data_IF_003182651952
#
_entry.id   IF_003182651952
#
_cell.length_a   1.000
_cell.length_b   1.000
_cell.length_c   1.000
_cell.angle_alpha   90.00
_cell.angle_beta   90.00
_cell.angle_gamma   90.00
#
_symmetry.space_group_name_H-M   'P 1'
#
loop_
_entity.id
_entity.type
_entity.pdbx_description
1 polymer ?
#
# COMPACT_ATOMS: atom_id res chain seq x y z
N UNK A 1 -11.74 43.69 -26.77
CA UNK A 1 -11.32 43.58 -25.75
C UNK A 1 -10.45 42.21 -25.64
N UNK A 2 -9.33 41.55 -26.15
CA UNK A 2 -8.43 40.98 -25.95
C UNK A 2 -8.81 40.07 -23.96
N UNK A 3 -9.41 38.90 -23.88
CA UNK A 3 -9.19 38.23 -23.03
C UNK A 3 -7.87 38.22 -22.47
N UNK A 4 -7.47 38.36 -20.97
CA UNK A 4 -6.33 38.30 -20.19
C UNK A 4 -5.84 36.23 -20.10
N UNK A 5 -4.85 36.17 -20.44
CA UNK A 5 -4.50 34.74 -19.81
C UNK A 5 -4.61 33.97 -18.66
N UNK A 6 -5.81 33.34 -18.53
CA UNK A 6 -5.68 32.88 -16.73
C UNK A 6 -4.59 32.36 -16.78
N UNK A 7 -4.08 33.11 -15.09
CA UNK A 7 -2.70 32.49 -14.97
C UNK A 7 -2.96 30.56 -14.41
N UNK A 8 -1.61 29.74 -15.46
CA UNK A 8 -1.87 28.59 -15.08
C UNK A 8 -1.31 28.22 -13.56
N UNK A 9 -2.79 27.54 -13.11
CA UNK A 9 -2.14 27.30 -11.87
C UNK A 9 -1.22 26.47 -11.16
N UNK A 10 -0.64 26.45 -9.57
CA UNK A 10 0.72 26.39 -9.29
C UNK A 10 0.82 24.76 -10.25
N UNK A 11 1.97 25.07 -10.56
CA UNK A 11 2.50 23.66 -11.14
C UNK A 11 3.09 22.74 -10.01
N UNK A 12 2.91 21.17 -9.61
CA UNK A 12 3.08 20.27 -8.64
C UNK A 12 3.82 19.80 -9.58
N UNK A 13 4.93 19.66 -8.93
CA UNK A 13 6.30 18.57 -9.55
C UNK A 13 5.98 17.47 -8.29
N UNK A 14 5.90 16.10 -9.42
CA UNK A 14 5.84 15.11 -8.57
C UNK A 14 7.00 13.94 -8.50
N UNK A 15 7.58 13.88 -7.50
CA UNK A 15 8.71 13.12 -7.64
C UNK A 15 7.99 11.73 -7.09
N UNK A 16 8.26 10.80 -8.93
CA UNK A 16 7.69 9.84 -9.07
C UNK A 16 8.70 8.52 -8.87
N UNK A 17 9.90 8.89 -8.53
CA UNK A 17 11.02 8.21 -8.28
C UNK A 17 10.67 7.49 -6.39
N UNK A 18 10.70 9.18 -5.61
CA UNK A 18 10.10 9.16 -4.52
C UNK A 18 8.70 7.60 -4.34
N UNK A 19 7.64 7.76 -4.86
CA UNK A 19 6.48 7.10 -5.04
C UNK A 19 6.51 5.55 -5.22
N UNK A 20 8.10 5.45 -6.39
CA UNK A 20 8.07 3.78 -6.44
C UNK A 20 9.00 3.75 -5.40
N UNK A 21 9.79 4.82 -4.65
CA UNK A 21 10.74 3.64 -3.34
C UNK A 21 9.30 3.32 -2.19
N UNK A 22 8.40 4.10 -2.19
CA UNK A 22 7.25 4.15 -0.86
C UNK A 22 6.72 3.12 -0.93
N UNK A 23 5.94 2.48 -2.50
CA UNK A 23 5.65 1.32 -3.02
C UNK A 23 6.84 0.39 -2.70
N UNK A 24 8.10 0.20 -2.94
CA UNK A 24 9.13 -0.83 -2.29
C UNK A 24 8.91 -0.92 -0.57
N UNK A 25 8.72 0.01 -0.16
CA UNK A 25 9.04 0.11 1.32
C UNK A 25 7.86 -0.88 1.57
N UNK A 26 6.56 -0.36 1.19
CA UNK A 26 5.31 -1.10 2.13
C UNK A 26 5.43 -2.42 1.04
N UNK A 27 6.26 -3.26 -0.28
CA UNK A 27 6.13 -4.40 0.09
C UNK A 27 6.84 -4.88 1.03
N UNK A 28 7.88 -4.15 1.09
CA UNK A 28 9.03 -5.18 1.74
C UNK A 28 8.57 -5.12 3.40
N UNK A 29 7.55 -4.17 4.00
CA UNK A 29 7.01 -4.52 5.18
C UNK A 29 5.84 -5.31 5.03
N UNK A 30 5.02 -5.68 3.69
CA UNK A 30 4.10 -6.40 3.56
C UNK A 30 4.79 -7.72 3.99
N UNK A 31 6.06 -7.62 3.69
CA UNK A 31 6.21 -9.69 3.56
C UNK A 31 7.48 -9.30 5.21
N UNK A 32 7.50 -8.62 5.58
CA UNK A 32 7.87 -8.83 7.17
C UNK A 32 6.89 -9.36 7.94
N UNK A 33 5.84 -8.45 7.96
CA UNK A 33 4.56 -8.67 8.58
C UNK A 33 3.63 -10.05 8.31
N UNK A 34 3.82 -10.25 7.16
CA UNK A 34 3.36 -11.47 6.71
C UNK A 34 4.17 -13.06 7.23
N UNK A 35 5.85 -12.78 7.47
CA UNK A 35 6.29 -13.42 8.13
C UNK A 35 6.33 -13.34 9.65
N UNK A 36 6.60 -12.27 10.85
CA UNK A 36 5.71 -12.12 11.84
C UNK A 36 4.53 -12.60 12.07
N UNK A 37 3.77 -12.88 11.37
CA UNK A 37 2.44 -13.52 11.13
C UNK A 37 2.00 -14.97 11.04
N UNK A 38 3.06 -15.14 9.94
CA UNK A 38 3.41 -16.59 10.09
C UNK A 38 3.93 -17.62 11.40
N UNK A 39 5.02 -16.75 12.04
CA UNK A 39 5.99 -17.47 13.18
C UNK A 39 4.79 -17.45 14.39
N UNK A 40 4.03 -16.37 14.41
CA UNK A 40 2.94 -16.05 15.49
C UNK A 40 2.15 -17.25 15.28
N UNK A 41 1.48 -17.89 14.11
CA UNK A 41 0.44 -19.18 14.26
C UNK A 41 1.16 -20.16 14.61
N UNK A 42 2.32 -20.36 13.38
CA UNK A 42 3.04 -21.59 14.23
C UNK A 42 3.54 -21.60 16.03
N UNK A 43 3.68 -20.43 16.52
CA UNK A 43 3.83 -20.42 18.14
C UNK A 43 2.21 -20.65 18.52
N UNK A 44 1.09 -19.98 18.49
CA UNK A 44 -0.24 -20.38 18.65
C UNK A 44 -0.29 -21.61 18.53
N UNK A 45 -0.38 -22.52 17.31
CA UNK A 45 -0.92 -23.66 17.03
C UNK A 45 0.20 -24.74 17.97
N UNK A 46 1.32 -24.51 18.59
CA UNK A 46 1.69 -25.08 19.31
C UNK A 46 1.22 -25.21 20.83
N UNK A 47 0.39 -24.59 21.29
CA UNK A 47 -0.07 -23.80 22.83
C UNK A 47 -0.98 -25.06 23.33
N UNK A 48 -1.73 -25.55 22.37
CA UNK A 48 -3.08 -25.61 22.74
C UNK A 48 -3.44 -27.41 22.95
N UNK A 49 -2.05 -27.97 23.50
CA UNK A 49 -2.13 -29.33 24.07
C UNK A 49 -2.45 -29.79 25.40
N UNK A 50 -3.78 -29.88 25.80
CA UNK A 50 -3.44 -30.01 27.02
C UNK A 50 -5.16 -28.91 27.60
N UNK A 51 -5.82 -28.48 26.62
CA UNK A 51 -6.66 -27.27 27.41
C UNK A 51 -8.19 -28.08 27.27
N UNK A 52 -8.70 -27.80 28.04
CA UNK A 52 -10.16 -27.54 28.74
C UNK A 52 -10.76 -27.55 27.15
N UNK A 53 -11.96 -27.75 26.94
CA UNK A 53 -13.09 -27.38 25.52
C UNK A 53 -13.11 -25.49 25.98
N UNK A 54 -13.17 -25.53 27.26
CA UNK A 54 -13.36 -23.63 26.52
C UNK A 54 -12.55 -23.31 26.61
N UNK A 55 -11.26 -23.29 27.00
CA UNK A 55 -9.96 -22.77 26.72
C UNK A 55 -9.75 -22.54 25.65
N UNK A 56 -10.14 -24.03 24.78
CA UNK A 56 -10.13 -24.20 23.15
C UNK A 56 -11.01 -23.10 22.59
N UNK A 57 -12.30 -22.92 22.79
CA UNK A 57 -13.06 -22.23 21.82
C UNK A 57 -12.78 -21.03 22.27
N UNK A 58 -12.04 -20.50 23.76
CA UNK A 58 -12.42 -18.86 24.26
C UNK A 58 -10.64 -18.15 22.99
N UNK A 59 -9.42 -19.16 22.99
CA UNK A 59 -8.47 -19.31 22.25
C UNK A 59 -8.41 -19.14 20.54
N UNK A 60 -9.50 -20.05 20.48
CA UNK A 60 -10.12 -19.86 18.68
C UNK A 60 -10.92 -18.85 18.67
N UNK A 61 -11.72 -18.13 19.28
CA UNK A 61 -12.03 -16.53 18.80
C UNK A 61 -10.92 -15.68 19.31
N UNK A 62 -10.16 -16.16 20.06
CA UNK A 62 -9.06 -14.67 19.45
C UNK A 62 -8.22 -15.09 18.45
N UNK A 63 -7.92 -16.11 18.44
CA UNK A 63 -7.19 -16.71 16.73
C UNK A 63 -7.72 -16.03 15.74
N UNK A 64 -8.86 -16.33 15.41
CA UNK A 64 -10.19 -15.72 14.48
C UNK A 64 -9.90 -14.11 14.58
N UNK A 65 -10.24 -13.32 15.22
CA UNK A 65 -10.05 -12.10 15.50
C UNK A 65 -8.50 -11.27 15.27
N UNK A 66 -7.39 -12.62 15.29
CA UNK A 66 -6.35 -11.69 14.84
C UNK A 66 -5.71 -11.81 13.47
N UNK A 67 -6.51 -13.37 12.59
CA UNK A 67 -6.58 -13.78 11.47
C UNK A 67 -7.13 -12.15 10.81
N UNK A 68 -8.58 -11.83 11.10
CA UNK A 68 -9.41 -10.71 10.38
C UNK A 68 -8.53 -9.69 10.58
N UNK A 69 -7.61 -9.20 11.25
CA UNK A 69 -7.38 -7.67 11.11
C UNK A 69 -5.44 -8.22 10.54
N UNK A 70 -5.10 -9.18 10.69
CA UNK A 70 -3.95 -9.66 9.64
C UNK A 70 -4.65 -9.57 8.24
N UNK A 71 -5.51 -10.39 8.20
CA UNK A 71 -5.95 -9.86 6.35
C UNK A 71 -6.35 -8.75 6.16
N UNK A 72 -7.11 -8.03 7.28
CA UNK A 72 -7.46 -6.15 6.79
C UNK A 72 -5.84 -5.30 6.74
N UNK A 73 -5.12 -5.69 7.45
CA UNK A 73 -3.47 -5.31 7.51
C UNK A 73 -2.97 -5.54 6.07
N UNK A 74 -2.66 -6.58 5.99
CA UNK A 74 -1.99 -7.24 4.39
C UNK A 74 -2.57 -6.54 3.12
N UNK A 75 -3.87 -6.56 3.17
CA UNK A 75 -4.74 -6.06 2.38
C UNK A 75 -4.46 -4.39 1.86
N UNK A 76 -4.52 -3.46 3.03
CA UNK A 76 -4.29 -2.36 3.07
C UNK A 76 -2.99 -1.85 2.55
N UNK A 77 -1.90 -2.78 3.16
CA UNK A 77 -0.50 -2.22 2.62
C UNK A 77 -0.62 -2.53 1.17
N UNK A 78 -1.47 -4.05 0.65
CA UNK A 78 -0.76 -4.19 -0.96
C UNK A 78 -1.67 -3.12 -1.50
N UNK A 79 -2.47 -2.54 -1.06
CA UNK A 79 -3.37 -1.95 -2.25
C UNK A 79 -2.52 -0.37 -1.92
N UNK A 80 -2.34 0.09 -0.61
CA UNK A 80 -1.31 1.45 -1.09
C UNK A 80 -0.19 1.80 -1.84
N UNK A 81 0.52 -0.06 -2.04
CA UNK A 81 1.69 -0.12 -2.88
C UNK A 81 1.09 0.04 -4.32
N UNK A 82 0.20 -0.92 -4.63
CA UNK A 82 -0.47 -0.42 -5.83
C UNK A 82 -1.11 0.97 -5.88
N UNK A 83 -1.71 1.65 -5.39
CA UNK A 83 -2.32 3.05 -5.70
C UNK A 83 -0.65 3.86 -5.69
N UNK A 84 0.15 3.99 -5.27
CA UNK A 84 1.07 4.74 -5.48
C UNK A 84 2.34 4.28 -6.55
N UNK A 85 2.21 3.17 -6.82
CA UNK A 85 2.93 2.75 -8.77
C UNK A 85 1.74 3.05 -9.41
N UNK A 86 0.62 2.74 -9.39
CA UNK A 86 -0.82 3.76 -10.75
C UNK A 86 -0.41 5.17 -10.58
N UNK A 87 0.18 5.88 -9.14
CA UNK A 87 0.37 7.19 -9.60
C UNK A 87 1.45 7.60 -10.16
N UNK A 88 2.55 7.27 -9.73
CA UNK A 88 4.16 7.25 -10.48
C UNK A 88 3.65 7.00 -11.93
N UNK A 89 3.22 5.69 -12.21
CA UNK A 89 2.96 6.37 -14.15
C UNK A 89 2.33 7.14 -14.28
N UNK A 90 1.06 7.41 -14.01
CA UNK A 90 -0.14 8.44 -14.17
C UNK A 90 0.85 10.35 -14.58
N UNK A 91 1.33 10.52 -13.34
CA UNK A 91 2.65 11.40 -13.44
C UNK A 91 3.66 11.33 -14.69
N UNK A 92 4.12 10.55 -14.71
CA UNK A 92 4.57 10.28 -15.82
C UNK A 92 4.30 10.21 -16.96
N UNK A 93 3.57 10.14 -17.31
CA UNK A 93 2.57 9.91 -18.96
C UNK A 93 2.10 11.60 -18.72
N UNK A 94 1.80 11.94 -17.91
CA UNK A 94 1.40 13.47 -18.23
C UNK A 94 2.60 14.19 -18.17
N UNK A 95 3.54 14.00 -17.85
CA UNK A 95 5.00 14.82 -17.67
C UNK A 95 5.29 14.85 -19.30
N UNK A 96 4.97 13.54 -19.81
CA UNK A 96 5.97 13.09 -21.41
C UNK A 96 4.85 13.95 -22.42
N UNK A 97 3.75 13.70 -22.16
CA UNK A 97 2.62 14.11 -22.68
C UNK A 97 2.34 15.73 -22.66
N UNK A 98 3.02 16.51 -21.46
CA UNK A 98 3.46 18.30 -21.51
C UNK A 98 4.34 18.23 -22.39
N UNK A 99 5.25 17.48 -22.14
CA UNK A 99 6.70 17.94 -22.94
C UNK A 99 6.80 17.92 -24.34
N UNK A 100 5.91 16.62 -25.07
CA UNK A 100 5.81 17.07 -26.05
C UNK A 100 4.87 17.68 -26.50
N UNK A 101 3.68 18.45 -26.09
CA UNK A 101 2.80 19.14 -26.45
C UNK A 101 3.58 20.50 -26.88
N UNK A 102 4.52 20.89 -25.29
CA UNK A 102 5.37 22.21 -25.53
C UNK A 102 6.36 22.36 -26.91
N UNK A 103 6.95 20.80 -26.56
CA UNK A 103 7.95 20.86 -27.71
C UNK A 103 7.27 20.75 -29.68
N UNK A 104 5.88 20.76 -29.62
CA UNK A 104 5.09 21.05 -30.45
C UNK A 104 4.59 22.28 -31.05
N UNK A 105 4.44 23.11 -29.87
CA UNK A 105 4.31 24.33 -30.15
C UNK A 105 4.94 25.51 -30.39
N UNK A 106 6.14 25.41 -29.77
CA UNK A 106 7.69 26.30 -30.06
C UNK A 106 8.15 25.99 -31.47
#
# INVERSE_FOLDING_TARGET
>A
MPAEPTPAGPSVDVDTTMLRIAADKLDSLFADAAKRLSDTDNAIASTGRGWTENARSSFDRFTGYVDTRRVSLLTNIAGLSEALVAAAIAYETQDHANATDIAASG
#
